data_IF_732308535266
#
_entry.id   IF_732308535266
#
_cell.length_a   1.000
_cell.length_b   1.000
_cell.length_c   1.000
_cell.angle_alpha   90.00
_cell.angle_beta   90.00
_cell.angle_gamma   90.00
#
_symmetry.space_group_name_H-M   'P 1'
#
loop_
_entity.id
_entity.type
_entity.pdbx_description
1 polymer ?
#
# COMPACT_ATOMS: atom_id res chain seq x y z
N UNK A 1 14.17 20.17 1.99
CA UNK A 1 13.96 20.34 3.54
C UNK A 1 12.15 20.10 3.55
N UNK A 2 11.14 21.17 3.46
CA UNK A 2 10.00 21.43 3.55
C UNK A 2 8.95 19.97 2.90
N UNK A 3 9.40 19.35 1.89
CA UNK A 3 8.42 18.25 1.28
C UNK A 3 8.66 17.06 2.86
N UNK A 4 9.67 16.77 3.10
CA UNK A 4 9.86 16.18 4.22
C UNK A 4 8.84 16.01 5.90
N UNK A 5 9.00 17.50 5.32
CA UNK A 5 7.54 17.96 6.69
C UNK A 5 6.79 17.80 6.40
N UNK A 6 5.68 18.06 5.64
CA UNK A 6 4.78 17.65 5.23
C UNK A 6 3.92 16.38 5.39
N UNK A 7 5.09 15.78 5.60
CA UNK A 7 4.71 14.20 5.92
C UNK A 7 4.76 13.78 7.41
N UNK A 8 5.72 14.67 8.10
CA UNK A 8 5.23 14.81 9.96
C UNK A 8 3.76 14.60 10.07
N UNK A 9 2.52 14.89 9.89
CA UNK A 9 1.59 15.03 10.30
C UNK A 9 0.75 13.50 10.36
N UNK A 10 0.96 12.93 9.02
CA UNK A 10 0.59 11.71 8.67
C UNK A 10 1.26 10.46 9.69
N UNK A 11 2.91 10.70 9.81
CA UNK A 11 3.61 9.86 10.69
C UNK A 11 3.55 10.00 12.29
N UNK A 12 2.85 10.87 12.38
CA UNK A 12 2.22 11.33 13.81
C UNK A 12 1.03 10.78 14.15
N UNK A 13 -0.08 10.45 13.55
CA UNK A 13 -1.18 9.57 13.47
C UNK A 13 -0.90 8.20 13.27
N UNK A 14 0.08 7.96 13.04
CA UNK A 14 0.79 6.35 12.56
C UNK A 14 1.02 6.29 14.30
N UNK A 15 1.82 7.25 15.17
CA UNK A 15 2.56 7.14 16.00
C UNK A 15 1.45 7.16 17.56
N UNK A 16 0.18 8.20 17.04
CA UNK A 16 -0.83 7.79 17.73
C UNK A 16 -1.36 6.64 17.88
N UNK A 17 -1.52 6.35 16.59
CA UNK A 17 -2.22 4.42 16.62
C UNK A 17 -1.50 3.79 17.55
N UNK A 18 -0.16 4.22 17.41
CA UNK A 18 0.63 2.72 18.41
C UNK A 18 0.25 3.50 20.32
N UNK A 19 0.15 4.64 20.06
CA UNK A 19 -0.20 5.14 21.76
C UNK A 19 -1.25 4.85 22.21
N UNK A 20 -2.77 5.26 21.51
CA UNK A 20 -3.93 4.68 21.64
C UNK A 20 -3.61 3.14 22.05
N UNK A 21 -3.67 2.06 21.16
CA UNK A 21 -3.18 0.74 21.47
C UNK A 21 -2.42 0.16 22.44
N UNK A 22 -1.97 1.04 22.96
CA UNK A 22 -0.62 1.25 24.11
C UNK A 22 -1.53 1.33 25.32
N UNK A 23 -1.95 2.48 25.49
CA UNK A 23 -2.60 2.88 26.74
C UNK A 23 -4.29 3.07 26.84
N UNK A 24 -4.97 2.96 25.92
CA UNK A 24 -6.35 3.01 26.07
C UNK A 24 -6.31 1.34 26.27
N UNK A 25 -6.16 0.15 26.06
CA UNK A 25 -6.30 -1.02 26.09
C UNK A 25 -7.49 -1.28 25.10
N UNK A 26 -7.40 -0.77 24.00
CA UNK A 26 -9.09 -0.96 22.92
C UNK A 26 -8.55 -2.01 22.83
N UNK A 27 -9.41 -3.62 22.52
CA UNK A 27 -9.02 -4.69 22.17
C UNK A 27 -9.30 -5.31 20.51
N UNK A 28 -8.45 -6.17 19.96
CA UNK A 28 -8.68 -6.86 18.86
C UNK A 28 -9.90 -6.48 18.44
N UNK A 29 -11.21 -6.34 18.79
CA UNK A 29 -12.38 -6.50 18.04
C UNK A 29 -12.55 -5.36 17.53
N UNK A 30 -12.19 -3.73 18.48
CA UNK A 30 -12.46 -2.38 18.11
C UNK A 30 -11.55 -2.07 16.70
N UNK A 31 -10.42 -2.39 17.00
CA UNK A 31 -9.49 -2.41 15.46
C UNK A 31 -9.72 -2.93 14.53
N UNK A 32 -10.19 -4.29 14.66
CA UNK A 32 -11.29 -4.74 13.30
C UNK A 32 -11.64 -4.67 12.98
N UNK A 33 -13.17 -3.61 14.04
CA UNK A 33 -14.68 -3.06 13.34
C UNK A 33 -13.73 -1.47 12.62
N UNK A 34 -12.94 -0.71 13.16
CA UNK A 34 -12.25 0.20 12.71
C UNK A 34 -11.95 -0.19 11.32
N UNK A 35 -10.98 -0.75 11.47
CA UNK A 35 -9.94 -1.13 9.85
C UNK A 35 -11.32 -1.55 8.50
N UNK A 36 -12.10 -2.54 8.97
CA UNK A 36 -13.38 -3.05 8.31
C UNK A 36 -14.11 -1.54 8.07
N UNK A 37 -14.55 -0.33 8.54
CA UNK A 37 -14.93 0.41 8.45
C UNK A 37 -14.20 1.37 6.92
N UNK A 38 -13.00 1.35 7.69
CA UNK A 38 -11.85 2.17 6.90
C UNK A 38 -11.57 1.45 5.43
N UNK A 39 -11.84 0.15 5.35
CA UNK A 39 -11.40 -0.48 4.49
C UNK A 39 -12.86 -0.53 3.26
N UNK A 40 -13.81 -0.94 3.93
CA UNK A 40 -14.90 -0.96 2.95
C UNK A 40 -15.69 -0.11 2.96
N UNK A 41 -15.59 1.06 3.57
CA UNK A 41 -16.70 2.10 3.40
C UNK A 41 -15.90 3.54 3.12
N UNK A 42 -14.63 4.24 4.08
CA UNK A 42 -14.23 5.27 3.85
C UNK A 42 -13.00 5.25 2.70
N UNK A 43 -12.24 4.53 2.46
CA UNK A 43 -11.57 4.50 0.86
C UNK A 43 -12.27 4.11 -0.10
N UNK A 44 -13.46 3.27 -0.33
CA UNK A 44 -14.00 3.32 -1.88
C UNK A 44 -14.96 5.44 -1.98
N UNK A 45 -15.11 5.60 -0.55
CA UNK A 45 -15.62 6.81 -0.52
C UNK A 45 -14.58 7.79 -1.34
N UNK A 46 -12.95 7.65 -0.52
CA UNK A 46 -12.16 8.61 -0.74
C UNK A 46 -12.00 8.44 -2.43
N UNK A 47 -11.57 7.36 -2.63
CA UNK A 47 -10.97 7.05 -4.32
C UNK A 47 -12.46 7.79 -4.97
N UNK A 48 -13.32 7.44 -4.92
CA UNK A 48 -14.42 8.07 -5.84
C UNK A 48 -14.54 9.38 -5.97
N UNK A 49 -14.13 9.98 -4.59
CA UNK A 49 -14.21 11.96 -4.39
C UNK A 49 -13.31 12.23 -5.02
N UNK A 50 -11.81 11.21 -5.26
CA UNK A 50 -10.83 11.72 -5.84
C UNK A 50 -10.96 11.72 -7.10
N UNK A 51 -11.38 10.70 -7.61
CA UNK A 51 -11.04 10.13 -9.28
C UNK A 51 -12.46 11.02 -10.00
N UNK A 52 -13.09 11.51 -9.39
CA UNK A 52 -14.34 12.47 -10.10
C UNK A 52 -13.88 13.82 -10.18
N UNK A 53 -12.84 14.71 -9.15
CA UNK A 53 -12.21 15.65 -9.24
C UNK A 53 -10.95 15.94 -10.51
N UNK A 54 -10.33 14.69 -10.75
CA UNK A 54 -9.16 14.78 -11.53
C UNK A 54 -9.31 14.47 -12.84
N UNK A 55 -8.59 15.30 -13.72
CA UNK A 55 -8.91 14.79 -15.35
C UNK A 55 -7.49 13.36 -15.29
N UNK A 56 -8.31 12.62 -16.02
CA UNK A 56 -7.38 11.29 -16.16
C UNK A 56 -7.30 11.43 -17.91
N UNK A 57 -5.76 11.24 -17.84
CA UNK A 57 -4.93 10.87 -19.32
C UNK A 57 -5.12 9.73 -19.32
N UNK A 58 -5.62 9.06 -20.32
CA UNK A 58 -5.79 7.35 -20.34
C UNK A 58 -4.62 7.11 -21.36
N UNK A 59 -3.77 7.67 -21.73
CA UNK A 59 -2.58 8.02 -22.55
C UNK A 59 -1.40 7.34 -21.93
N UNK A 60 -1.53 7.82 -20.41
CA UNK A 60 -0.15 8.27 -19.31
C UNK A 60 -0.75 6.95 -18.65
N UNK A 61 -1.96 6.51 -18.57
CA UNK A 61 -2.07 5.10 -17.62
C UNK A 61 -1.11 3.81 -18.29
N UNK A 62 -0.79 3.48 -19.24
CA UNK A 62 -0.23 2.26 -19.29
C UNK A 62 1.22 2.31 -19.16
N UNK A 63 1.79 3.55 -19.49
CA UNK A 63 3.46 4.01 -18.79
C UNK A 63 3.33 3.62 -17.28
N UNK A 64 2.42 4.36 -16.84
CA UNK A 64 2.51 4.41 -15.08
C UNK A 64 2.44 2.93 -14.18
N UNK A 65 0.97 2.51 -15.41
CA UNK A 65 0.98 0.97 -14.93
C UNK A 65 1.64 -0.02 -14.88
N UNK A 66 2.34 0.05 -16.44
CA UNK A 66 3.31 -0.93 -16.27
C UNK A 66 5.29 -0.27 -15.33
N UNK A 67 5.36 1.14 -15.18
CA UNK A 67 6.41 1.14 -14.13
C UNK A 67 6.17 0.49 -12.84
N UNK A 68 4.80 0.51 -12.74
CA UNK A 68 4.36 0.21 -11.00
C UNK A 68 4.68 -1.29 -10.95
N UNK A 69 3.96 -2.16 -12.15
CA UNK A 69 4.22 -3.49 -12.32
C UNK A 69 5.59 -3.87 -12.80
N UNK A 70 6.87 -2.97 -13.07
CA UNK A 70 7.94 -3.63 -13.16
C UNK A 70 8.17 -3.03 -11.69
N UNK A 71 7.95 -2.50 -10.76
CA UNK A 71 9.06 -2.31 -9.54
C UNK A 71 8.55 -3.64 -8.79
N UNK A 72 6.75 -3.92 -8.80
CA UNK A 72 6.29 -5.55 -8.27
C UNK A 72 7.07 -6.34 -8.56
N UNK A 73 7.34 -6.90 -9.90
CA UNK A 73 8.22 -7.90 -10.92
C UNK A 73 9.50 -7.52 -10.12
N UNK A 74 10.01 -6.34 -9.98
CA UNK A 74 11.70 -6.31 -8.65
C UNK A 74 11.35 -6.70 -7.73
N UNK A 75 10.50 -6.58 -7.29
CA UNK A 75 10.47 -6.88 -5.77
C UNK A 75 10.34 -8.68 -5.49
N UNK A 76 9.23 -9.03 -6.42
CA UNK A 76 9.32 -10.77 -6.63
C UNK A 76 10.33 -11.65 -7.14
N UNK A 77 11.43 -10.84 -8.05
CA UNK A 77 12.51 -11.19 -8.41
C UNK A 77 13.66 -11.26 -7.25
N UNK A 78 13.80 -10.35 -6.77
CA UNK A 78 14.86 -9.50 -5.32
C UNK A 78 13.92 -10.48 -4.34
N UNK A 79 12.96 -10.62 -4.45
CA UNK A 79 12.22 -11.47 -2.94
C UNK A 79 12.40 -13.14 -3.29
N UNK A 80 13.03 -13.46 -4.48
CA UNK A 80 13.23 -14.85 -4.51
C UNK A 80 14.79 -15.71 -4.60
N UNK A 81 15.79 -14.40 -4.71
CA UNK A 81 17.42 -14.34 -4.47
C UNK A 81 17.51 -15.08 -3.10
N UNK A 82 17.06 -14.78 -1.88
CA UNK A 82 17.42 -15.08 -0.44
C UNK A 82 16.89 -17.24 -0.60
N UNK A 83 16.45 -17.27 -1.43
CA UNK A 83 15.88 -19.18 -1.54
C UNK A 83 17.73 -19.37 -2.20
N UNK A 84 18.31 -19.42 -2.91
CA UNK A 84 19.21 -19.87 -3.12
C UNK A 84 20.53 -19.94 -2.26
N UNK A 85 20.10 -19.01 -0.74
CA UNK A 85 21.23 -19.02 -0.24
C UNK A 85 20.69 -19.38 1.08
N UNK A 86 19.64 -19.11 1.63
CA UNK A 86 19.14 -19.47 2.70
C UNK A 86 17.86 -20.78 2.20
N UNK A 87 18.04 -21.48 3.71
CA UNK A 87 17.34 -22.55 3.47
C UNK A 87 16.25 -22.63 5.17
N UNK A 88 14.56 -21.85 4.70
CA UNK A 88 13.92 -22.08 5.21
C UNK A 88 12.62 -22.66 5.14
N UNK A 89 11.90 -23.28 6.03
CA UNK A 89 10.69 -23.97 5.91
C UNK A 89 9.75 -23.21 5.01
N UNK A 90 8.94 -24.19 3.75
CA UNK A 90 8.85 -23.56 2.39
C UNK A 90 7.54 -22.66 2.60
N UNK A 91 6.59 -22.64 3.71
CA UNK A 91 5.58 -21.57 4.71
C UNK A 91 5.94 -20.43 4.93
N UNK A 92 7.25 -20.12 5.94
CA UNK A 92 7.72 -19.31 6.65
C UNK A 92 8.18 -18.10 5.08
N UNK A 93 8.86 -19.03 4.21
CA UNK A 93 9.21 -18.33 3.17
C UNK A 93 8.41 -17.55 2.30
N UNK A 94 7.49 -18.28 2.21
CA UNK A 94 6.51 -17.62 1.03
C UNK A 94 5.74 -16.75 1.77
N UNK A 95 5.58 -16.78 3.30
CA UNK A 95 4.82 -15.83 4.57
C UNK A 95 5.58 -14.16 3.83
N UNK A 96 6.89 -14.72 3.81
CA UNK A 96 8.16 -13.13 4.12
C UNK A 96 7.95 -13.12 2.41
N UNK A 97 7.89 -14.21 1.45
CA UNK A 97 8.22 -13.40 0.43
C UNK A 97 7.27 -12.29 -0.24
N UNK A 98 6.14 -12.41 0.40
CA UNK A 98 5.33 -11.64 -0.21
C UNK A 98 5.49 -10.05 0.34
N UNK A 99 5.94 -9.69 1.62
CA UNK A 99 6.67 -8.51 2.23
C UNK A 99 7.31 -7.38 0.93
N UNK A 100 8.19 -8.45 0.28
CA UNK A 100 8.79 -7.74 -1.06
C UNK A 100 8.04 -7.30 -1.94
N UNK A 101 6.82 -7.28 -2.03
CA UNK A 101 6.12 -6.60 -3.22
C UNK A 101 5.12 -6.09 -2.70
N UNK A 102 3.80 -6.35 -2.12
CA UNK A 102 2.74 -6.18 -1.11
C UNK A 102 3.30 -4.40 -1.03
N UNK A 103 2.54 -3.91 -0.98
CA UNK A 103 2.13 -2.17 -0.21
C UNK A 103 1.21 -2.18 0.29
N UNK A 104 1.44 -0.75 1.50
CA UNK A 104 0.42 -0.32 2.24
C UNK A 104 -0.82 0.75 1.55
N UNK A 105 -2.16 0.35 1.24
CA UNK A 105 -2.90 1.35 0.49
C UNK A 105 -3.15 1.94 1.20
N UNK A 106 -2.89 2.24 2.52
CA UNK A 106 -3.60 3.66 3.68
C UNK A 106 -2.28 4.67 3.51
N UNK A 107 -0.64 3.85 3.85
CA UNK A 107 -0.11 5.31 3.44
C UNK A 107 0.28 5.73 2.39
N UNK A 108 -0.26 4.71 1.10
CA UNK A 108 -0.04 5.16 -0.40
C UNK A 108 -1.43 6.30 -0.45
N UNK A 109 -2.51 5.83 -0.25
CA UNK A 109 -3.52 7.27 -0.19
C UNK A 109 -3.16 8.41 0.83
N UNK A 110 -2.51 8.36 1.50
CA UNK A 110 -2.18 9.30 2.80
C UNK A 110 -1.25 10.53 1.87
N UNK A 111 -0.18 9.77 1.83
CA UNK A 111 1.09 10.94 1.01
C UNK A 111 1.25 10.41 0.01
N UNK A 112 0.00 10.39 -1.08
CA UNK A 112 -0.25 10.75 -1.78
C UNK A 112 -1.11 12.19 -2.03
N UNK A 113 -2.19 12.27 -1.09
CA UNK A 113 -2.56 13.13 -0.67
C UNK A 113 -2.34 13.94 -0.06
N UNK A 114 -1.41 14.17 0.62
CA UNK A 114 -0.56 15.29 1.43
C UNK A 114 0.44 15.91 0.02
N UNK A 115 1.06 15.11 -0.36
CA UNK A 115 1.87 15.58 -1.31
C UNK A 115 0.93 16.37 -2.77
N UNK A 116 0.10 15.59 -3.31
CA UNK A 116 0.07 16.18 -4.40
C UNK A 116 -1.72 16.35 -4.61
N UNK A 117 -2.65 16.43 -3.21
CA UNK A 117 -3.66 16.70 -3.49
C UNK A 117 -4.84 15.29 -4.04
N UNK A 118 -6.04 15.67 -4.69
CA UNK A 118 -6.85 15.16 -5.10
C UNK A 118 -5.97 14.54 -6.68
N UNK A 119 -5.25 15.00 -7.15
CA UNK A 119 -4.55 14.38 -8.00
C UNK A 119 -3.53 13.09 -8.15
N UNK A 120 -2.97 13.42 -7.27
CA UNK A 120 -2.23 12.41 -6.42
C UNK A 120 -2.81 11.00 -5.89
N UNK A 121 -4.04 11.24 -5.16
CA UNK A 121 -5.15 10.16 -4.78
C UNK A 121 -5.69 9.89 -5.73
N UNK A 122 -5.85 10.18 -6.78
CA UNK A 122 -6.66 9.05 -8.17
C UNK A 122 -5.45 8.96 -8.54
N UNK A 123 -4.32 9.25 -8.99
CA UNK A 123 -2.79 8.33 -9.46
C UNK A 123 -2.82 6.98 -9.12
N UNK A 124 -2.64 7.51 -7.65
CA UNK A 124 -2.30 6.51 -6.44
C UNK A 124 -3.22 5.82 -6.32
N UNK A 125 -4.83 5.79 -6.76
CA UNK A 125 -6.12 4.78 -6.45
C UNK A 125 -5.99 4.07 -7.95
N UNK A 126 -5.44 4.81 -8.91
CA UNK A 126 -5.45 3.93 -10.11
C UNK A 126 -4.23 2.62 -9.80
N UNK A 127 -3.23 2.85 -9.59
CA UNK A 127 -1.79 1.87 -9.27
C UNK A 127 -2.75 0.81 -8.10
N UNK A 128 -3.16 1.72 -6.77
CA UNK A 128 -3.34 0.16 -6.15
C UNK A 128 -4.55 -0.70 -6.42
N UNK A 129 -5.61 0.00 -7.03
CA UNK A 129 -6.69 -0.36 -7.82
C UNK A 129 -6.39 -1.64 -9.01
N UNK A 130 -5.30 -1.82 -9.60
CA UNK A 130 -4.84 -2.29 -10.74
C UNK A 130 -3.93 -4.02 -9.91
N UNK A 131 -3.32 -3.14 -9.21
CA UNK A 131 -1.64 -3.68 -8.18
C UNK A 131 -2.58 -4.67 -7.16
N UNK A 132 -3.49 -4.63 -6.57
CA UNK A 132 -4.02 -5.14 -5.46
C UNK A 132 -4.34 -6.24 -5.53
N UNK A 133 -4.87 -6.81 -7.14
CA UNK A 133 -5.40 -8.04 -7.46
C UNK A 133 -3.95 -8.86 -7.95
N UNK A 134 -3.00 -8.45 -8.57
CA UNK A 134 -2.26 -9.18 -9.00
C UNK A 134 -0.91 -9.63 -7.48
N UNK A 135 -1.33 -8.47 -6.39
CA UNK A 135 -0.24 -8.54 -5.06
C UNK A 135 -1.09 -9.18 -4.98
N UNK A 136 -2.33 -9.74 -4.93
CA UNK A 136 -3.14 -11.06 -3.77
C UNK A 136 -3.12 -12.46 -4.60
N UNK A 137 -3.30 -12.37 -5.96
CA UNK A 137 -2.89 -14.01 -6.85
C UNK A 137 -1.51 -14.18 -6.79
N UNK A 138 -0.41 -13.30 -6.61
CA UNK A 138 1.25 -14.10 -6.56
C UNK A 138 1.40 -14.34 -5.29
N UNK A 139 0.75 -13.90 -4.01
CA UNK A 139 0.93 -14.05 -2.57
C UNK A 139 -0.22 -15.22 -2.30
N UNK A 140 -0.76 -15.45 -2.98
CA UNK A 140 -2.03 -16.63 -2.64
C UNK A 140 -1.19 -17.83 -3.10
N UNK A 141 -0.99 -17.60 -4.36
CA UNK A 141 -0.62 -18.75 -5.45
C UNK A 141 1.23 -19.40 -4.49
N UNK A 142 1.69 -18.71 -3.83
CA UNK A 142 2.91 -18.83 -2.96
C UNK A 142 2.40 -19.61 -2.03
N UNK A 143 1.60 -18.83 -1.12
CA UNK A 143 1.25 -19.56 -0.01
C UNK A 143 0.01 -20.57 -0.17
N UNK A 144 -0.50 -20.88 -1.51
CA UNK A 144 -1.82 -21.83 -1.47
C UNK A 144 -0.94 -22.90 -3.10
N UNK A 145 0.11 -23.71 -2.21
CA UNK A 145 0.72 -24.74 -3.13
C UNK A 145 -0.02 -25.93 -2.44
N UNK A 146 -0.73 -25.59 -1.46
CA UNK A 146 -1.42 -26.32 -0.61
C UNK A 146 -3.63 -26.10 0.16
N UNK A 147 -3.82 -24.94 -0.65
CA UNK A 147 -5.44 -24.56 -0.36
C UNK A 147 -5.90 -23.89 -1.44
N UNK A 148 -7.09 -24.09 -1.72
CA UNK A 148 -8.07 -23.82 -2.74
C UNK A 148 -8.34 -22.39 -2.00
N UNK A 149 -7.84 -21.49 -3.01
CA UNK A 149 -9.08 -19.82 -2.65
C UNK A 149 -9.25 -19.30 -4.12
N UNK A 150 -10.34 -18.76 -4.22
CA UNK A 150 -10.78 -18.71 -5.65
C UNK A 150 -10.21 -17.13 -6.17
N UNK A 151 -9.37 -16.62 -7.02
CA UNK A 151 -8.86 -15.34 -6.82
C UNK A 151 -9.59 -14.18 -7.47
N UNK A 152 -11.26 -14.63 -8.46
CA UNK A 152 -11.73 -14.31 -8.74
C UNK A 152 -12.85 -13.39 -7.62
N UNK A 153 -12.98 -14.37 -6.69
CA UNK A 153 -13.50 -13.78 -5.52
C UNK A 153 -12.90 -13.20 -4.58
N UNK A 154 -11.76 -12.95 -4.74
CA UNK A 154 -10.75 -11.69 -3.94
C UNK A 154 -11.11 -10.75 -4.67
N UNK A 155 -10.57 -10.62 -5.88
CA UNK A 155 -11.26 -9.30 -7.02
C UNK A 155 -12.80 -8.63 -6.89
N UNK A 156 -13.96 -9.74 -6.55
CA UNK A 156 -14.99 -9.47 -6.82
C UNK A 156 -15.39 -8.74 -4.97
N UNK A 157 -14.66 -9.08 -4.04
CA UNK A 157 -14.82 -8.63 -2.97
C UNK A 157 -14.30 -7.22 -2.38
N UNK A 158 -13.23 -6.95 -3.57
CA UNK A 158 -12.01 -6.20 -2.88
C UNK A 158 -12.48 -4.30 -2.96
N UNK A 159 -13.27 -3.94 -2.29
CA UNK A 159 -13.85 -2.14 -2.13
C UNK A 159 -13.26 -1.32 -2.47
N UNK A 160 -11.96 -1.19 -2.99
CA UNK A 160 -10.75 -0.21 -3.47
C UNK A 160 -11.33 -0.81 -4.62
N UNK A 161 -11.12 -1.56 -5.76
CA UNK A 161 -11.74 -1.97 -7.00
C UNK A 161 -12.51 -1.56 -7.13
N UNK A 162 -13.73 -1.71 -6.36
CA UNK A 162 -15.06 -0.94 -6.58
C UNK A 162 -15.06 0.23 -7.03
N UNK A 163 -14.64 0.96 -5.62
CA UNK A 163 -14.29 2.18 -5.59
C UNK A 163 -13.76 3.45 -6.86
N UNK A 164 -12.61 2.51 -6.94
CA UNK A 164 -11.48 3.04 -8.23
C UNK A 164 -12.45 2.67 -9.84
N UNK A 165 -13.20 1.79 -10.12
CA UNK A 165 -13.71 1.57 -10.75
C UNK A 165 -15.38 2.29 -11.16
N UNK A 166 -15.83 2.82 -10.00
CA UNK A 166 -16.95 3.62 -10.02
C UNK A 166 -16.87 5.07 -10.21
N UNK A 167 -15.63 5.40 -9.47
CA UNK A 167 -15.09 6.83 -9.44
C UNK A 167 -14.71 6.95 -11.23
N UNK A 168 -13.92 6.44 -11.66
CA UNK A 168 -13.49 6.22 -12.78
C UNK A 168 -14.59 6.13 -14.00
N UNK A 169 -15.40 5.17 -13.77
CA UNK A 169 -16.27 5.11 -14.75
C UNK A 169 -17.24 6.83 -14.66
N UNK A 170 -17.70 7.12 -13.53
CA UNK A 170 -18.26 8.33 -13.68
C UNK A 170 -17.61 9.63 -13.94
N UNK A 171 -15.87 9.58 -13.56
CA UNK A 171 -15.08 10.44 -14.20
C UNK A 171 -15.19 10.90 -15.92
N UNK A 172 -15.18 9.47 -16.19
CA UNK A 172 -15.38 8.67 -17.73
C UNK A 172 -16.69 9.80 -18.63
N UNK A 173 -17.69 9.37 -17.71
CA UNK A 173 -18.80 10.06 -18.08
C UNK A 173 -19.32 11.22 -18.02
N UNK A 174 -18.36 11.95 -17.35
CA UNK A 174 -18.65 13.30 -17.18
C UNK A 174 -19.73 13.90 -16.11
N UNK A 175 -19.97 13.09 -15.27
CA UNK A 175 -20.91 13.09 -14.43
C UNK A 175 -20.44 13.74 -12.91
N UNK A 176 -20.66 14.51 -12.75
CA UNK A 176 -20.65 15.47 -11.88
C UNK A 176 -21.85 15.27 -10.25
N UNK A 177 -21.18 14.22 -9.55
CA UNK A 177 -22.54 14.57 -8.21
C UNK A 177 -23.21 15.34 -8.08
N UNK A 178 -24.13 15.85 -7.39
CA UNK A 178 -25.11 17.00 -6.81
C UNK A 178 -24.18 17.26 -5.60
N UNK A 179 -23.98 18.92 -5.34
CA UNK A 179 -23.37 19.11 -4.20
C UNK A 179 -23.46 18.25 -2.46
N UNK A 180 -24.73 18.09 -2.57
CA UNK A 180 -24.70 17.35 -0.84
C UNK A 180 -24.22 15.84 -1.16
N UNK A 181 -23.80 15.16 -2.03
CA UNK A 181 -23.27 14.16 -2.33
C UNK A 181 -21.94 14.07 -2.50
N UNK A 182 -21.17 15.43 -3.34
CA UNK A 182 -20.18 15.16 -3.04
C UNK A 182 -19.36 15.80 -1.30
N UNK A 183 -20.33 16.49 -0.99
CA UNK A 183 -20.05 17.23 0.67
C UNK A 183 -19.89 16.12 1.20
N UNK A 184 -20.91 14.80 1.44
CA UNK A 184 -21.42 13.22 2.10
C UNK A 184 -19.51 12.84 1.89
N UNK A 185 -19.33 12.67 0.53
CA UNK A 185 -17.98 11.39 -0.02
C UNK A 185 -16.92 12.23 0.66
N UNK A 186 -16.67 13.94 0.46
CA UNK A 186 -15.72 14.32 1.01
C UNK A 186 -15.62 14.70 2.50
N UNK A 187 -16.57 14.09 3.47
CA UNK A 187 -16.60 14.01 5.09
C UNK A 187 -15.85 12.41 5.04
N UNK A 188 -16.54 11.74 4.11
CA UNK A 188 -15.58 10.32 4.82
C UNK A 188 -14.44 9.98 4.45
N UNK A 189 -13.98 10.87 2.98
CA UNK A 189 -12.51 10.51 2.21
C UNK A 189 -11.47 11.31 3.34
N UNK A 190 -11.88 12.24 4.21
CA UNK A 190 -11.46 13.28 5.16
C UNK A 190 -11.08 12.27 6.57
N UNK A 191 -12.25 11.96 6.80
CA UNK A 191 -11.94 10.91 7.83
C UNK A 191 -11.20 9.15 7.44
N UNK A 192 -11.30 8.93 6.12
CA UNK A 192 -9.86 7.75 5.77
C UNK A 192 -9.03 7.80 6.13
N UNK A 193 -8.17 8.67 5.84
CA UNK A 193 -6.52 8.90 6.10
C UNK A 193 -6.45 9.40 7.53
N UNK A 194 -7.12 9.82 8.40
CA UNK A 194 -6.96 10.14 10.02
C UNK A 194 -7.16 8.76 10.15
N UNK A 195 -8.00 7.82 10.11
CA UNK A 195 -8.53 6.30 10.63
C UNK A 195 -7.97 5.64 10.14
N UNK A 196 -7.31 5.42 9.34
CA UNK A 196 -6.33 4.80 8.18
C UNK A 196 -5.11 4.47 8.66
N UNK A 197 -4.54 6.11 8.83
CA UNK A 197 -2.73 5.23 9.72
C UNK A 197 -2.97 5.18 11.02
N UNK A 198 -3.71 5.58 11.78
CA UNK A 198 -3.92 5.35 13.06
C UNK A 198 -4.22 3.72 13.37
N UNK A 199 -4.89 3.17 12.66
CA UNK A 199 -5.20 1.49 12.43
C UNK A 199 -3.70 0.78 11.88
N UNK A 200 -2.88 1.35 11.14
CA UNK A 200 -1.82 0.82 10.73
C UNK A 200 -0.71 1.45 12.10
N UNK A 201 -1.02 2.29 12.67
CA UNK A 201 0.17 2.74 14.19
C UNK A 201 -0.04 1.26 14.89
N UNK A 202 -1.59 0.95 15.46
CA UNK A 202 -2.09 0.12 16.16
C UNK A 202 -2.08 -1.41 15.54
N UNK A 203 -1.74 -1.46 14.19
CA UNK A 203 -1.56 -2.78 14.01
C UNK A 203 0.18 -3.30 14.09
N UNK A 204 1.27 -1.96 14.66
CA UNK A 204 2.60 -2.78 14.55
C UNK A 204 3.08 -3.33 15.65
N UNK A 205 4.03 -4.48 15.10
CA UNK A 205 4.21 -5.57 16.38
C UNK A 205 6.12 -5.41 16.00
N UNK A 206 6.82 -5.56 17.12
CA UNK A 206 8.31 -5.48 16.80
C UNK A 206 9.10 -6.64 17.30
N UNK A 207 7.81 -7.86 17.64
CA UNK A 207 8.97 -9.30 18.08
C UNK A 207 8.59 -9.96 16.80
N UNK A 208 9.91 -10.31 16.50
CA UNK A 208 10.26 -11.29 15.46
C UNK A 208 10.38 -12.30 15.62
N UNK A 209 10.50 -13.72 14.34
CA UNK A 209 10.66 -15.14 14.64
C UNK A 209 12.30 -14.82 14.58
N UNK A 210 13.16 -15.90 15.80
CA UNK A 210 14.50 -16.25 15.78
C UNK A 210 14.92 -16.79 14.10
N UNK A 211 16.30 -16.56 13.58
CA UNK A 211 16.35 -17.24 12.45
C UNK A 211 16.01 -16.72 10.97
N UNK A 212 14.74 -15.60 10.77
CA UNK A 212 14.60 -14.99 9.78
C UNK A 212 15.03 -13.53 9.57
N UNK A 213 16.06 -13.10 10.42
CA UNK A 213 16.42 -11.48 10.62
C UNK A 213 17.34 -11.31 9.29
N UNK A 214 18.24 -12.11 8.61
CA UNK A 214 18.86 -11.99 6.89
C UNK A 214 18.02 -11.53 6.13
N UNK A 215 16.79 -13.10 5.83
CA UNK A 215 16.06 -12.54 4.60
C UNK A 215 14.97 -11.40 5.26
N UNK A 216 14.47 -11.16 6.03
CA UNK A 216 13.91 -9.57 6.40
C UNK A 216 14.75 -8.35 6.42
N UNK A 217 16.03 -8.15 6.76
CA UNK A 217 16.94 -7.32 6.40
C UNK A 217 16.71 -7.33 5.17
N UNK A 218 17.39 -8.14 3.99
CA UNK A 218 17.22 -8.49 2.99
C UNK A 218 15.85 -7.83 2.28
N UNK A 219 14.84 -8.25 2.57
CA UNK A 219 13.52 -7.34 1.94
C UNK A 219 12.72 -6.26 1.87
N UNK A 220 13.46 -5.69 3.72
CA UNK A 220 13.81 -4.47 4.25
C UNK A 220 14.15 -3.68 2.85
N UNK A 221 15.37 -3.85 2.77
CA UNK A 221 16.35 -3.27 1.49
C UNK A 221 15.57 -3.14 0.19
N UNK A 222 15.01 -4.48 0.21
CA UNK A 222 14.75 -4.23 -1.03
C UNK A 222 13.47 -3.41 -1.41
N UNK A 223 12.48 -3.49 -0.26
CA UNK A 223 11.27 -3.03 0.15
C UNK A 223 11.03 -1.38 -0.42
N UNK A 224 12.22 -0.39 0.59
CA UNK A 224 12.23 0.49 0.75
C UNK A 224 13.35 1.31 0.16
N UNK A 225 14.44 0.64 -0.96
CA UNK A 225 15.23 1.20 -1.40
C UNK A 225 15.65 0.51 -3.08
N UNK A 226 15.13 -0.68 -3.25
CA UNK A 226 15.47 -1.59 -4.35
C UNK A 226 14.29 -1.02 -4.99
N UNK A 227 12.95 -1.02 -4.62
CA UNK A 227 11.93 -1.03 -5.70
C UNK A 227 12.12 0.53 -5.67
N UNK A 228 11.78 1.48 -5.44
CA UNK A 228 11.97 3.01 -6.01
C UNK A 228 12.54 3.08 -7.00
N UNK A 229 14.01 2.73 -6.73
CA UNK A 229 15.64 2.68 -8.20
C UNK A 229 14.55 1.77 -9.02
N UNK A 230 14.28 0.73 -9.04
CA UNK A 230 13.91 0.59 -9.91
C UNK A 230 12.48 1.06 -11.14
N UNK A 231 11.42 1.97 -9.81
CA UNK A 231 10.59 2.37 -10.30
C UNK A 231 11.15 3.87 -11.30
N UNK A 232 11.77 3.99 -10.58
CA UNK A 232 12.75 5.27 -11.28
C UNK A 232 13.11 5.78 -12.42
N UNK A 233 13.96 4.03 -12.51
CA UNK A 233 14.73 3.92 -14.11
C UNK A 233 13.75 2.91 -14.73
N UNK A 234 12.73 2.75 -14.51
CA UNK A 234 11.65 2.28 -15.26
C UNK A 234 11.04 3.59 -15.74
N UNK A 235 10.55 3.95 -15.18
CA UNK A 235 9.76 5.79 -15.52
C UNK A 235 10.07 6.30 -16.54
N UNK A 236 11.68 6.72 -16.28
CA UNK A 236 12.58 6.98 -17.09
C UNK A 236 12.64 6.23 -18.33
N UNK A 237 12.68 5.33 -18.67
CA UNK A 237 12.60 4.74 -19.71
C UNK A 237 11.72 4.40 -20.79
N UNK A 238 10.21 4.42 -19.55
CA UNK A 238 8.69 4.56 -20.29
C UNK A 238 7.88 6.15 -20.54
N UNK A 239 9.64 7.31 -20.22
CA UNK A 239 8.77 8.26 -20.46
C UNK A 239 7.87 8.90 -19.42
N UNK A 240 7.97 8.77 -18.62
CA UNK A 240 7.38 9.45 -17.36
C UNK A 240 7.54 10.45 -17.19
N UNK A 241 6.58 11.64 -16.68
CA UNK A 241 7.07 12.30 -15.84
C UNK A 241 5.79 13.32 -14.76
N UNK A 242 6.83 14.43 -14.53
CA UNK A 242 5.60 15.19 -13.45
C UNK A 242 5.50 14.18 -12.76
N UNK A 243 3.78 14.50 -12.72
CA UNK A 243 2.64 13.74 -10.96
C UNK A 243 2.88 12.20 -11.50
N UNK A 244 2.83 11.70 -12.58
CA UNK A 244 2.48 10.31 -12.99
C UNK A 244 4.37 9.52 -12.43
N UNK A 245 5.29 9.93 -12.90
CA UNK A 245 6.70 9.44 -12.47
C UNK A 245 6.47 9.77 -10.76
N UNK A 246 6.37 11.02 -10.22
CA UNK A 246 6.41 11.20 -8.80
C UNK A 246 5.31 9.88 -7.93
N UNK A 247 4.51 9.76 -8.29
CA UNK A 247 3.47 8.71 -7.77
C UNK A 247 3.67 7.50 -7.74
N UNK A 248 4.56 7.18 -8.47
CA UNK A 248 4.91 5.82 -8.90
C UNK A 248 6.11 5.63 -8.45
N UNK A 249 6.69 6.19 -8.02
CA UNK A 249 8.28 6.44 -7.36
C UNK A 249 7.67 6.07 -5.76
N UNK A 250 6.86 6.89 -5.45
CA UNK A 250 6.31 7.13 -3.97
C UNK A 250 5.74 5.82 -3.99
N UNK A 251 5.03 5.31 -4.49
CA UNK A 251 3.93 3.63 -4.62
C UNK A 251 5.14 2.89 -4.56
N UNK A 252 6.05 2.93 -5.25
CA UNK A 252 7.27 1.63 -4.91
C UNK A 252 8.12 1.76 -3.46
N UNK A 253 7.85 3.64 -3.14
CA UNK A 253 8.94 3.47 -1.62
C UNK A 253 7.98 2.65 -0.73
N UNK A 254 6.43 2.34 -0.79
CA UNK A 254 5.61 2.60 0.32
C UNK A 254 6.12 1.02 1.43
N UNK A 255 6.16 1.05 2.46
CA UNK A 255 5.97 -0.17 3.34
C UNK A 255 5.40 -1.46 3.16
N UNK A 256 5.12 -2.25 3.41
CA UNK A 256 4.86 -3.74 3.29
C UNK A 256 3.02 -3.09 4.24
N UNK A 257 2.14 -4.03 3.46
CA UNK A 257 0.64 -4.32 3.47
C UNK A 257 0.70 -4.92 4.61
N UNK A 258 -0.29 -4.25 5.55
CA UNK A 258 -0.61 -4.98 6.55
C UNK A 258 -1.30 -6.08 6.81
N UNK A 259 -2.23 -6.35 5.19
CA UNK A 259 -2.89 -7.47 4.71
C UNK A 259 -2.47 -8.27 4.70
N UNK A 260 -0.92 -8.40 4.57
CA UNK A 260 -0.08 -9.59 4.57
C UNK A 260 0.11 -10.70 4.94
N UNK A 261 -0.24 -10.01 7.13
CA UNK A 261 -0.22 -10.73 7.91
C UNK A 261 -1.41 -11.44 8.14
N UNK A 262 -2.26 -10.96 7.58
CA UNK A 262 -4.04 -11.70 7.65
C UNK A 262 -3.79 -12.74 6.43
N UNK A 263 -3.36 -12.62 5.52
CA UNK A 263 -3.24 -13.78 4.56
C UNK A 263 -2.40 -14.80 5.16
N UNK A 264 -1.33 -14.11 5.31
CA UNK A 264 -0.21 -15.81 6.20
C UNK A 264 -1.00 -16.28 7.01
N UNK A 265 -1.54 -15.89 8.07
CA UNK A 265 -2.27 -16.46 9.28
C UNK A 265 -3.44 -16.89 8.52
N UNK A 266 -3.78 -16.83 8.02
CA UNK A 266 -4.97 -17.63 7.22
C UNK A 266 -4.72 -18.76 6.49
N UNK A 267 -3.68 -18.98 5.92
CA UNK A 267 -3.15 -19.88 5.27
C UNK A 267 -1.98 -20.22 6.21
N UNK A 268 -1.78 -20.34 7.36
CA UNK A 268 -0.91 -21.12 8.07
C UNK A 268 0.25 -20.63 8.31
N UNK A 269 0.46 -19.92 7.94
CA UNK A 269 2.38 -19.32 7.33
C UNK A 269 2.52 -18.11 8.78
N UNK A 270 3.69 -17.90 8.32
CA UNK A 270 4.58 -17.09 9.84
C UNK A 270 3.98 -15.97 9.85
N UNK A 271 2.90 -15.64 10.56
CA UNK A 271 2.24 -14.25 10.86
C UNK A 271 3.48 -13.43 11.83
N UNK A 272 4.36 -14.11 12.60
CA UNK A 272 4.67 -13.57 13.43
C UNK A 272 5.98 -12.81 12.53
N UNK A 273 6.99 -13.65 12.00
CA UNK A 273 8.00 -12.86 10.88
C UNK A 273 7.36 -11.48 10.05
N UNK A 274 5.92 -11.97 9.25
CA UNK A 274 5.30 -10.85 8.76
C UNK A 274 5.27 -9.73 9.07
N UNK A 275 4.44 -9.91 10.43
CA UNK A 275 4.27 -8.58 11.48
C UNK A 275 5.36 -7.91 11.66
N UNK A 276 6.55 -8.63 12.27
CA UNK A 276 7.67 -8.04 12.14
C UNK A 276 7.98 -7.04 11.15
N UNK A 277 8.17 -7.88 9.68
CA UNK A 277 8.79 -6.96 8.53
C UNK A 277 8.01 -6.07 8.41
N UNK A 278 6.66 -5.92 8.77
CA UNK A 278 5.38 -4.61 8.02
C UNK A 278 5.62 -3.64 9.07
N UNK A 279 6.10 -3.69 10.31
CA UNK A 279 6.28 -2.76 11.43
C UNK A 279 8.13 -2.51 11.12
N UNK A 280 8.44 -3.20 10.98
CA UNK A 280 10.15 -2.45 10.76
C UNK A 280 10.17 -1.87 8.76
N UNK A 281 9.45 -2.26 7.98
CA UNK A 281 9.28 -1.30 6.73
C UNK A 281 8.50 -0.19 6.81
N UNK A 282 7.47 -0.53 8.11
CA UNK A 282 6.75 1.21 8.13
C UNK A 282 7.62 2.25 9.16
N UNK A 283 8.38 1.55 9.68
CA UNK A 283 9.20 2.35 10.70
C UNK A 283 9.87 3.23 9.52
N UNK A 284 11.10 2.24 9.00
CA UNK A 284 11.89 2.55 7.91
C UNK A 284 11.11 3.85 7.10
N UNK A 285 9.90 3.35 6.71
CA UNK A 285 9.52 4.03 5.72
C UNK A 285 9.38 5.56 6.00
N UNK A 286 8.97 5.87 7.53
CA UNK A 286 8.78 7.34 8.61
C UNK A 286 10.31 7.96 8.02
N UNK A 287 11.55 7.24 7.74
CA UNK A 287 12.77 7.81 7.18
C UNK A 287 12.94 8.29 5.61
N UNK A 288 12.61 6.89 4.97
CA UNK A 288 13.09 6.99 3.46
C UNK A 288 11.62 7.47 2.75
N UNK A 289 10.39 7.43 2.70
CA UNK A 289 9.81 8.69 2.33
C UNK A 289 9.69 9.42 1.98
N UNK A 290 10.32 10.30 3.06
CA UNK A 290 10.56 11.60 3.47
C UNK A 290 11.95 12.12 2.15
N UNK A 291 12.50 11.13 2.39
CA UNK A 291 14.34 11.39 1.81
C UNK A 291 13.48 10.87 -0.29
N UNK A 292 12.88 9.91 -0.35
CA UNK A 292 12.43 9.79 -1.56
C UNK A 292 11.90 10.83 -2.46
N UNK A 293 10.66 11.65 -1.76
CA UNK A 293 9.90 12.86 -2.02
C UNK A 293 10.71 13.72 -1.59
N UNK A 294 11.60 14.29 -1.36
CA UNK A 294 13.02 15.17 -1.29
C UNK A 294 13.33 15.20 -2.55
N UNK A 295 13.68 13.90 -3.13
CA UNK A 295 14.83 13.17 -4.02
C UNK A 295 13.63 14.12 -5.40
N UNK A 296 12.29 13.50 -5.58
CA UNK A 296 11.62 14.18 -6.39
C UNK A 296 11.11 15.33 -6.73
N UNK A 297 11.64 15.92 -5.75
CA UNK A 297 11.56 17.66 -5.49
C UNK A 297 12.29 18.29 -6.11
N UNK A 298 13.40 17.64 -6.13
CA UNK A 298 15.01 18.65 -6.80
C UNK A 298 15.22 18.19 -8.02
#
# INVERSE_FOLDING_TARGET
MHTALLLLPDFSLILLGVAIRRWMHLGDHFWNGVEKLVYFILFPALLVSALIKTRIDLGAALPLLATAFAAMAGGMLLGLLPKLVVRLPALTYASLFQCGYRFNSYIALAVAGMLFGAPGIATMGLIVGAAVPVANLVSVWMLARHGEVGLWREVARNPLIWGTAAGFMLNLAGVVPPPPVQAFLGRLADASIALGLITVGAALRLEGTPGVRGISLWLLVVKLLALPIIAAGAGQLLGLDGLNYQVVVLFAALPTASSAYILAMRMGGDGRSVAWLISATTLGSMLTLPLWAAWLAG
#
